data_IF_588688971934
#
_entry.id   IF_588688971934
#
_cell.length_a   1.000
_cell.length_b   1.000
_cell.length_c   1.000
_cell.angle_alpha   90.00
_cell.angle_beta   90.00
_cell.angle_gamma   90.00
#
_symmetry.space_group_name_H-M   'P 1'
#
loop_
_entity.id
_entity.type
_entity.pdbx_description
1 polymer ?
#
# COMPACT_ATOMS: atom_id res chain seq x y z
N UNK A 1 8.29 7.46 -2.43
CA UNK A 1 6.93 6.70 -2.34
C UNK A 1 7.70 6.41 -0.89
N UNK A 2 6.81 7.07 0.57
CA UNK A 2 7.16 6.51 1.50
C UNK A 2 5.73 5.56 2.12
N UNK A 3 6.09 4.75 2.80
CA UNK A 3 4.63 3.39 3.12
C UNK A 3 4.99 3.31 4.31
N UNK A 4 4.17 4.25 5.53
CA UNK A 4 3.96 4.10 6.87
C UNK A 4 2.71 2.97 7.58
N UNK A 5 3.26 2.19 8.06
CA UNK A 5 1.95 0.88 8.60
C UNK A 5 2.18 0.53 9.86
N UNK A 6 0.70 0.87 10.36
CA UNK A 6 0.11 0.73 11.50
C UNK A 6 -0.93 -0.51 11.71
N UNK A 7 -0.88 -1.24 12.99
CA UNK A 7 -1.98 -2.12 12.50
C UNK A 7 -3.47 -1.36 12.21
N UNK A 8 -3.58 -2.40 11.45
CA UNK A 8 -4.90 -1.71 10.59
C UNK A 8 -4.94 -0.69 9.61
N UNK A 9 -3.87 0.05 9.29
CA UNK A 9 -3.78 0.86 8.58
C UNK A 9 -2.41 1.26 8.00
N UNK A 10 -2.52 1.84 6.80
CA UNK A 10 -1.90 1.54 5.78
C UNK A 10 -0.99 3.03 5.43
N UNK A 11 -0.38 3.98 5.48
CA UNK A 11 -0.19 5.11 4.76
C UNK A 11 0.85 5.51 4.18
N UNK A 12 0.48 5.66 2.57
CA UNK A 12 1.98 6.00 1.54
C UNK A 12 1.42 7.32 1.91
N UNK A 13 2.93 7.70 2.48
CA UNK A 13 3.03 9.37 2.04
C UNK A 13 3.94 9.45 0.87
N UNK A 14 4.37 10.73 0.86
CA UNK A 14 5.26 11.19 -0.89
C UNK A 14 4.17 10.94 -2.14
N UNK A 15 3.10 11.43 -2.09
CA UNK A 15 2.66 11.78 -3.29
C UNK A 15 2.81 13.25 -3.59
N UNK A 16 4.17 13.97 -3.27
CA UNK A 16 4.63 15.34 -2.94
C UNK A 16 4.63 15.69 -4.48
N UNK A 17 5.72 14.65 -5.48
CA UNK A 17 5.31 14.94 -6.46
C UNK A 17 4.27 14.67 -7.70
N UNK A 18 2.99 14.31 -7.29
CA UNK A 18 1.95 14.62 -7.80
C UNK A 18 0.69 15.08 -7.37
N UNK A 19 1.08 15.89 -6.20
CA UNK A 19 -0.18 16.92 -5.79
C UNK A 19 -0.93 16.16 -5.16
N UNK A 20 -0.77 14.71 -4.72
CA UNK A 20 -2.05 14.07 -4.13
C UNK A 20 -1.65 14.28 -1.96
N UNK A 21 -2.99 14.45 -1.43
CA UNK A 21 -3.14 13.71 -0.20
C UNK A 21 -2.38 12.70 0.17
N UNK A 22 -1.85 12.53 1.47
CA UNK A 22 -1.67 10.98 2.17
C UNK A 22 -3.06 10.13 1.78
N UNK A 23 -2.52 8.76 1.38
CA UNK A 23 -3.50 8.07 0.79
C UNK A 23 -3.33 7.18 2.12
N UNK A 24 -4.42 7.13 2.89
CA UNK A 24 -4.76 5.88 3.64
C UNK A 24 -5.94 5.01 3.13
N UNK A 25 -5.35 3.90 3.31
CA UNK A 25 -5.71 2.81 3.24
C UNK A 25 -5.90 1.53 3.96
N UNK A 26 -7.09 0.78 4.49
CA UNK A 26 -6.82 -0.35 5.12
C UNK A 26 -6.13 -1.78 4.33
N UNK A 27 -6.02 -2.59 5.15
CA UNK A 27 -5.24 -3.54 4.42
C UNK A 27 -6.07 -4.20 3.37
N UNK A 28 -7.51 -4.40 2.95
CA UNK A 28 -8.10 -4.58 2.41
C UNK A 28 -8.37 -4.40 0.86
N UNK A 29 -8.22 -2.85 1.29
CA UNK A 29 -7.92 -1.42 0.16
C UNK A 29 -6.82 -1.84 -0.35
N UNK A 30 -5.75 -2.04 0.18
CA UNK A 30 -4.14 -2.66 -0.04
C UNK A 30 -4.19 -3.64 -0.73
N UNK A 31 -4.93 -4.59 -0.67
CA UNK A 31 -4.88 -5.83 -1.43
C UNK A 31 -5.86 -5.79 -2.63
N UNK A 32 -6.43 -5.05 -2.94
CA UNK A 32 -7.39 -4.60 -4.39
C UNK A 32 -6.29 -3.99 -4.88
N UNK A 33 -5.46 -2.33 -4.51
CA UNK A 33 -4.70 -1.85 -5.29
C UNK A 33 -3.44 -2.59 -5.65
N UNK A 34 -3.09 -3.63 -4.77
CA UNK A 34 -2.07 -4.84 -5.09
C UNK A 34 -2.25 -5.60 -6.25
N UNK A 35 -3.68 -5.93 -6.48
CA UNK A 35 -4.09 -6.46 -7.48
C UNK A 35 -3.90 -5.59 -9.35
N UNK A 36 -4.56 -4.72 -8.64
CA UNK A 36 -4.66 -3.82 -9.77
C UNK A 36 -3.10 -3.61 -10.29
N UNK A 37 -2.34 -3.07 -9.62
CA UNK A 37 -0.71 -3.22 -10.08
C UNK A 37 0.04 -4.26 -10.71
N UNK A 38 -0.61 -5.57 -10.30
CA UNK A 38 0.07 -6.47 -10.81
C UNK A 38 -0.96 -6.80 -12.16
N UNK A 39 -1.99 -6.21 -12.28
CA UNK A 39 -2.56 -6.33 -13.61
C UNK A 39 -2.18 -5.62 -14.80
N UNK A 40 -1.56 -4.42 -14.06
CA UNK A 40 -0.58 -3.23 -15.27
C UNK A 40 0.72 -3.70 -15.04
N UNK A 41 1.21 -4.42 -14.41
CA UNK A 41 2.73 -5.23 -15.15
C UNK A 41 3.84 -4.43 -13.83
N UNK A 42 3.29 -3.68 -12.45
CA UNK A 42 3.39 -3.19 -11.59
C UNK A 42 3.68 -4.07 -10.33
N UNK A 43 4.37 -5.69 -10.68
CA UNK A 43 4.56 -6.24 -9.65
C UNK A 43 5.36 -6.15 -8.45
N UNK A 44 6.26 -5.53 -8.27
CA UNK A 44 7.26 -5.21 -7.14
C UNK A 44 6.53 -4.07 -6.59
N UNK A 45 5.48 -3.32 -6.81
CA UNK A 45 4.64 -2.38 -6.38
C UNK A 45 3.84 -2.99 -5.20
N UNK A 46 3.25 -4.03 -6.27
CA UNK A 46 2.07 -5.18 -6.13
C UNK A 46 2.43 -5.93 -4.95
N UNK A 47 3.58 -6.50 -5.10
CA UNK A 47 4.28 -7.76 -3.53
C UNK A 47 4.86 -6.54 -2.52
N UNK A 48 4.80 -5.40 -2.54
CA UNK A 48 5.37 -4.52 -1.48
C UNK A 48 4.19 -3.91 -0.95
N UNK A 49 3.04 -4.10 -1.57
CA UNK A 49 1.38 -3.44 -1.11
C UNK A 49 0.86 -4.59 -0.05
N UNK A 50 1.21 -5.51 -0.76
CA UNK A 50 0.95 -6.91 0.16
C UNK A 50 1.53 -7.15 1.04
N UNK A 51 2.60 -7.35 1.11
CA UNK A 51 3.68 -7.00 2.37
C UNK A 51 3.04 -6.11 3.65
N UNK A 52 2.99 -4.82 3.02
CA UNK A 52 2.92 -4.00 3.75
C UNK A 52 0.78 -4.45 4.25
N UNK A 53 0.13 -4.80 3.48
CA UNK A 53 -1.32 -5.83 4.37
C UNK A 53 -1.00 -6.36 5.48
N UNK A 54 -0.10 -7.67 5.17
CA UNK A 54 0.33 -8.46 5.76
C UNK A 54 0.85 -7.98 7.70
N UNK A 55 1.60 -6.92 7.49
CA UNK A 55 2.50 -5.99 8.54
C UNK A 55 1.12 -5.49 8.92
N UNK A 56 0.29 -4.89 8.74
CA UNK A 56 -0.78 -4.07 9.14
C UNK A 56 -2.01 -5.28 10.04
N UNK A 57 -2.04 -6.20 9.49
CA UNK A 57 -2.92 -7.39 10.14
C UNK A 57 -1.70 -7.95 11.33
N UNK A 58 -0.45 -7.70 11.53
CA UNK A 58 0.36 -8.63 12.63
C UNK A 58 0.52 -10.03 12.01
N UNK A 59 1.17 -10.05 10.68
CA UNK A 59 1.12 -12.00 10.21
C UNK A 59 2.19 -11.80 9.70
N UNK A 60 3.49 -10.92 10.64
CA UNK A 60 4.46 -10.87 10.51
C UNK A 60 5.80 -11.27 12.04
#
# INVERSE_FOLDING_TARGET
MVIDIEPGQITIRDAAHVGLDDQILDPTAAELVAADLDNRGHTVAGDGLRNAARQARGEL
#
